data_IF_161019511034
#
_entry.id   IF_161019511034
#
_cell.length_a   1.000
_cell.length_b   1.000
_cell.length_c   1.000
_cell.angle_alpha   90.00
_cell.angle_beta   90.00
_cell.angle_gamma   90.00
#
_symmetry.space_group_name_H-M   'P 1'
#
loop_
_entity.id
_entity.type
_entity.pdbx_description
1 polymer ?
#
# COMPACT_ATOMS: atom_id res chain seq x y z
N UNK A 1 -1.50 -14.89 12.24
CA UNK A 1 -1.21 -13.68 11.74
C UNK A 1 -0.32 -14.02 10.41
N UNK A 2 0.05 -13.43 9.02
CA UNK A 2 0.82 -13.15 8.01
C UNK A 2 1.13 -11.53 8.20
N UNK A 3 2.45 -11.76 7.96
CA UNK A 3 3.60 -10.67 7.66
C UNK A 3 2.99 -10.45 6.03
N UNK A 4 2.85 -9.20 5.91
CA UNK A 4 2.44 -8.43 5.03
C UNK A 4 3.33 -6.96 4.67
N UNK A 5 3.95 -7.14 3.53
CA UNK A 5 4.38 -5.78 2.74
C UNK A 5 3.68 -5.06 1.80
N UNK A 6 4.05 -3.56 2.12
CA UNK A 6 3.28 -3.10 1.01
C UNK A 6 4.09 -3.02 -0.20
N UNK A 7 3.47 -3.59 -1.59
CA UNK A 7 4.50 -3.44 -2.76
C UNK A 7 4.05 -2.51 -3.64
N UNK A 8 3.08 -1.43 -3.46
CA UNK A 8 2.85 -0.42 -4.26
C UNK A 8 1.68 0.11 -4.09
N UNK A 9 1.09 1.19 -5.01
CA UNK A 9 0.08 1.68 -5.17
C UNK A 9 -0.51 1.45 -6.36
N UNK A 10 -1.51 1.05 -6.88
CA UNK A 10 -2.46 0.69 -7.85
C UNK A 10 -3.42 1.77 -8.18
N UNK A 11 -3.67 1.87 -9.94
CA UNK A 11 -5.23 2.73 -9.61
C UNK A 11 -6.15 1.79 -10.23
N UNK A 12 -7.42 1.50 -9.55
CA UNK A 12 -8.36 1.08 -10.66
C UNK A 12 -8.68 1.20 -11.63
N UNK A 13 -8.89 0.76 -12.48
CA UNK A 13 -9.03 1.04 -14.06
C UNK A 13 -10.48 1.88 -14.89
N UNK A 14 -11.32 1.31 -13.75
CA UNK A 14 -12.56 1.99 -14.08
C UNK A 14 -13.03 3.39 -13.35
N UNK A 15 -12.84 3.16 -12.26
CA UNK A 15 -13.11 4.46 -11.06
C UNK A 15 -12.34 5.21 -10.95
N UNK A 16 -10.38 4.82 -11.19
CA UNK A 16 -9.52 5.48 -10.66
C UNK A 16 -9.24 5.53 -9.33
N UNK A 17 -9.73 5.28 -8.85
CA UNK A 17 -9.97 4.79 -7.35
C UNK A 17 -8.26 4.27 -6.69
N UNK A 18 -7.35 4.68 -5.67
CA UNK A 18 -6.02 4.47 -5.39
C UNK A 18 -6.23 2.96 -4.72
N UNK A 19 -5.75 2.00 -4.77
CA UNK A 19 -5.70 0.53 -4.31
C UNK A 19 -3.86 0.47 -3.67
N UNK A 20 -3.89 0.50 -2.13
CA UNK A 20 -2.84 -0.10 -1.62
C UNK A 20 -2.25 -1.95 -1.75
N UNK A 21 -1.77 -1.92 -2.73
CA UNK A 21 -1.25 -3.83 -2.43
C UNK A 21 -0.71 -4.16 -1.35
N UNK A 22 -0.93 -5.01 -0.61
CA UNK A 22 0.31 -6.14 0.77
C UNK A 22 0.23 -6.94 0.04
N UNK A 23 1.50 -7.38 -0.36
CA UNK A 23 1.82 -9.00 -0.44
C UNK A 23 2.42 -9.84 0.73
N UNK A 24 2.42 -11.02 0.81
CA UNK A 24 2.81 -11.76 1.44
C UNK A 24 4.39 -11.91 1.19
N UNK A 25 5.33 -12.69 1.99
CA UNK A 25 6.94 -13.06 1.68
C UNK A 25 7.01 -14.14 0.61
N UNK A 26 6.20 -14.83 0.71
CA UNK A 26 6.07 -15.67 -0.68
C UNK A 26 5.60 -14.75 -2.34
N UNK A 27 5.08 -14.09 -1.67
CA UNK A 27 4.35 -13.62 -3.01
C UNK A 27 3.09 -13.79 -4.18
N UNK A 28 2.66 -14.54 -3.17
CA UNK A 28 1.65 -16.17 -3.60
C UNK A 28 0.21 -15.12 -2.92
N UNK A 29 0.51 -14.31 -2.57
CA UNK A 29 -1.34 -13.69 -2.03
C UNK A 29 -1.17 -12.11 -1.76
N UNK A 30 -1.68 -11.19 -2.56
CA UNK A 30 -2.06 -9.81 -2.77
C UNK A 30 -3.34 -9.06 -1.34
N UNK A 31 -3.28 -8.38 -0.90
CA UNK A 31 -4.62 -8.03 -0.56
C UNK A 31 -4.98 -6.55 -0.91
N UNK A 32 -5.71 -6.41 -1.69
CA UNK A 32 -6.05 -4.99 -2.25
C UNK A 32 -6.94 -4.22 -0.87
N UNK A 33 -6.51 -2.82 -0.67
CA UNK A 33 -6.81 -2.08 0.37
C UNK A 33 -7.44 -0.80 -0.44
N UNK A 34 -8.71 -0.54 -0.65
CA UNK A 34 -9.00 0.86 -1.19
C UNK A 34 -8.74 1.69 -0.83
N UNK A 35 -8.38 3.38 -1.17
CA UNK A 35 -7.70 3.93 -0.19
C UNK A 35 -8.15 5.46 -0.95
N UNK A 36 -8.42 6.22 -0.58
CA UNK A 36 -8.55 8.14 -0.83
C UNK A 36 -7.22 8.52 -1.08
N UNK A 37 -7.25 9.51 -2.35
CA UNK A 37 -6.50 9.91 -3.02
C UNK A 37 -5.00 10.64 -1.87
N UNK A 38 -5.77 11.37 -0.58
CA UNK A 38 -4.98 11.70 0.36
C UNK A 38 -4.01 11.09 1.32
N UNK A 39 -4.94 9.71 1.50
CA UNK A 39 -3.78 8.60 1.76
C UNK A 39 -2.85 7.93 0.93
N UNK A 40 -3.35 7.99 -0.42
CA UNK A 40 -2.03 7.39 -1.33
C UNK A 40 -0.95 7.74 -1.57
N UNK A 41 -1.10 9.56 -1.44
CA UNK A 41 -0.16 10.24 -1.57
C UNK A 41 0.95 9.95 -0.32
N UNK A 42 0.17 10.18 0.77
CA UNK A 42 0.81 10.20 1.96
C UNK A 42 1.20 8.48 2.39
N UNK A 43 1.03 7.23 2.11
CA UNK A 43 1.63 6.58 1.70
C UNK A 43 3.23 6.04 0.19
N UNK A 44 2.78 6.53 -0.37
CA UNK A 44 3.73 6.76 -1.57
C UNK A 44 5.03 7.38 -1.42
N UNK A 45 4.62 8.94 -0.38
CA UNK A 45 5.48 9.37 0.24
C UNK A 45 6.80 8.72 1.28
N UNK A 46 5.99 8.35 1.66
CA UNK A 46 6.58 7.06 2.75
C UNK A 46 7.21 5.71 2.00
N UNK A 47 7.00 5.66 1.14
CA UNK A 47 7.73 4.05 0.53
C UNK A 47 8.96 5.08 -0.48
N UNK A 48 8.71 6.20 -0.95
CA UNK A 48 9.93 6.76 -1.57
C UNK A 48 10.97 7.43 -0.86
N UNK A 49 10.63 7.30 0.65
CA UNK A 49 11.20 7.78 1.81
C UNK A 49 11.46 9.41 1.99
N UNK A 50 10.19 10.12 1.22
CA UNK A 50 10.43 11.12 1.15
C UNK A 50 10.47 12.03 2.24
N UNK A 51 11.57 13.30 2.31
CA UNK A 51 11.71 13.95 3.77
C UNK A 51 10.67 15.48 3.49
N UNK A 52 9.66 16.00 3.97
CA UNK A 52 8.77 17.23 3.23
C UNK A 52 9.54 17.95 4.66
N UNK A 53 9.80 18.99 4.03
CA UNK A 53 10.40 20.61 4.55
C UNK A 53 9.57 20.63 6.12
N UNK A 54 8.56 20.58 6.28
CA UNK A 54 7.97 20.26 7.41
C UNK A 54 7.36 19.40 7.62
N UNK A 55 6.85 18.58 9.24
CA UNK A 55 6.17 17.08 9.72
C UNK A 55 5.16 17.43 8.51
N UNK A 56 4.32 16.38 8.00
CA UNK A 56 3.00 15.95 8.04
C UNK A 56 2.42 15.21 8.54
N UNK A 57 1.28 15.18 8.67
CA UNK A 57 0.28 14.17 10.10
C UNK A 57 0.64 13.31 10.49
N UNK A 58 1.52 12.59 9.06
CA UNK A 58 1.81 11.15 9.51
C UNK A 58 3.39 11.12 10.34
N UNK A 59 3.86 11.94 9.97
CA UNK A 59 5.08 12.58 10.58
C UNK A 59 5.02 13.06 11.79
N UNK A 60 4.29 13.57 12.32
CA UNK A 60 3.80 14.54 13.59
C UNK A 60 3.20 13.95 14.00
N UNK A 61 2.56 12.84 13.99
CA UNK A 61 1.95 11.04 14.83
C UNK A 61 3.55 10.51 15.26
N UNK A 62 4.71 10.04 14.34
CA UNK A 62 5.66 9.79 14.49
C UNK A 62 6.39 10.36 15.72
N UNK A 63 6.42 11.51 15.50
CA UNK A 63 7.25 12.60 16.37
C UNK A 63 6.32 12.43 17.59
N UNK A 64 5.30 12.46 18.05
CA UNK A 64 4.36 12.15 19.32
C UNK A 64 4.56 11.11 20.10
N UNK A 65 5.02 10.02 18.27
CA UNK A 65 5.34 8.60 19.13
C UNK A 65 6.33 8.63 20.18
N UNK A 66 7.41 9.42 19.25
CA UNK A 66 9.11 9.55 20.07
C UNK A 66 9.11 10.60 20.92
N UNK A 67 8.80 11.36 20.71
CA UNK A 67 8.23 12.82 22.34
C UNK A 67 8.09 11.90 23.57
N UNK A 68 7.17 10.81 23.68
CA UNK A 68 6.70 10.50 24.88
C UNK A 68 6.94 8.75 24.87
N UNK A 69 8.27 8.47 24.26
CA UNK A 69 9.09 7.36 24.58
C UNK A 69 8.25 6.20 24.20
N UNK A 70 7.11 6.63 23.06
CA UNK A 70 6.44 5.34 22.62
C UNK A 70 7.09 4.56 21.37
N UNK A 71 6.80 3.39 21.34
CA UNK A 71 7.09 2.40 20.24
C UNK A 71 5.65 2.08 19.52
N UNK A 72 5.92 2.14 18.09
CA UNK A 72 5.19 1.25 17.09
C UNK A 72 5.37 -0.35 17.12
N UNK A 73 5.10 -1.12 17.98
CA UNK A 73 5.73 -2.58 17.65
C UNK A 73 4.95 -3.30 16.59
N UNK A 74 3.93 -2.95 16.05
CA UNK A 74 3.24 -3.66 14.97
C UNK A 74 2.18 -3.13 14.34
N UNK A 75 1.44 -3.21 13.08
CA UNK A 75 0.38 -2.84 12.74
C UNK A 75 -0.29 -4.13 12.60
N UNK A 76 -1.62 -4.25 13.31
CA UNK A 76 -2.71 -5.37 12.50
C UNK A 76 -4.04 -4.99 12.14
N UNK A 77 -3.55 -5.57 10.50
CA UNK A 77 -5.15 -5.46 10.17
C UNK A 77 -5.94 -6.71 10.16
N UNK A 78 -7.12 -6.48 11.15
CA UNK A 78 -7.38 -7.55 12.60
C UNK A 78 -9.26 -8.05 11.45
N UNK A 79 -9.68 -7.46 10.98
CA UNK A 79 -11.34 -7.52 10.77
C UNK A 79 -11.25 -6.83 8.88
N UNK A 80 -12.72 -7.20 8.69
CA UNK A 80 -12.97 -6.84 7.49
C UNK A 80 -14.90 -6.96 7.67
N UNK A 81 -14.98 -5.76 8.14
CA UNK A 81 -16.67 -5.80 7.84
C UNK A 81 -18.16 -4.98 7.25
N UNK A 82 -18.56 -5.13 6.04
CA UNK A 82 -19.37 -4.88 4.95
C UNK A 82 -18.21 -4.11 4.18
N UNK A 83 -17.48 -4.72 3.86
CA UNK A 83 -16.42 -4.17 3.28
C UNK A 83 -15.05 -2.98 3.84
N UNK A 84 -15.42 -3.10 4.70
CA UNK A 84 -14.45 -2.08 5.48
C UNK A 84 -13.40 -2.60 6.16
N UNK A 85 -12.37 -2.86 6.06
CA UNK A 85 -11.08 -3.16 6.83
C UNK A 85 -10.59 -2.43 8.43
N UNK A 86 -10.62 -2.72 9.29
CA UNK A 86 -10.10 -2.64 10.38
C UNK A 86 -8.83 -2.98 10.76
N UNK A 87 -7.94 -2.16 11.22
CA UNK A 87 -6.44 -1.95 11.60
C UNK A 87 -6.39 -1.47 13.32
N UNK A 88 -5.59 -1.97 13.86
CA UNK A 88 -4.91 -1.60 14.95
C UNK A 88 -3.62 -1.18 14.81
N UNK A 89 -2.89 -0.41 15.90
CA UNK A 89 -1.58 0.29 15.97
C UNK A 89 -1.27 -0.25 17.46
N UNK A 90 0.13 -1.43 17.64
CA UNK A 90 0.33 -1.84 19.04
C UNK A 90 1.54 -1.11 18.96
N UNK A 91 1.42 -0.32 20.41
CA UNK A 91 2.12 0.86 20.86
C UNK A 91 2.84 0.12 22.56
N UNK A 92 4.22 0.10 22.24
CA UNK A 92 4.74 -0.10 23.54
C UNK A 92 5.06 1.27 24.14
N UNK A 93 5.18 1.24 25.76
CA UNK A 93 5.23 2.15 26.25
C UNK A 93 6.15 1.17 27.78
N UNK A 94 7.65 1.72 27.78
CA UNK A 94 8.01 1.05 29.47
C UNK A 94 7.43 -0.98 28.50
N UNK A 95 6.63 -1.18 29.61
CA UNK A 95 6.31 -2.46 29.84
C UNK A 95 4.96 -2.65 29.61
N UNK A 96 4.34 -1.34 29.34
CA UNK A 96 2.57 -1.19 28.96
C UNK A 96 2.38 -1.50 27.66
N UNK A 97 1.66 -2.32 26.92
CA UNK A 97 1.08 -2.89 25.82
C UNK A 97 -0.30 -1.73 25.30
N UNK A 98 -0.73 -0.57 24.44
CA UNK A 98 -1.93 -0.33 24.23
C UNK A 98 -1.99 -0.52 23.00
N UNK A 99 -3.52 -0.74 22.53
CA UNK A 99 -3.91 -1.11 21.39
C UNK A 99 -5.00 0.18 20.74
N UNK A 100 -4.67 0.76 19.74
CA UNK A 100 -5.13 2.27 19.08
C UNK A 100 -6.04 1.72 17.62
N UNK A 101 -6.93 1.96 17.93
CA UNK A 101 -8.09 1.72 16.46
C UNK A 101 -7.77 2.50 15.87
N UNK A 102 -7.55 2.21 14.18
CA UNK A 102 -7.28 2.74 13.02
C UNK A 102 -7.48 2.35 11.98
N UNK A 103 -7.78 3.17 10.96
CA UNK A 103 -7.56 2.85 9.35
C UNK A 103 -6.63 2.08 8.78
N UNK A 104 -6.87 1.16 8.06
CA UNK A 104 -5.68 0.52 7.42
C UNK A 104 -4.33 1.22 7.03
N UNK A 105 -5.36 2.92 6.06
CA UNK A 105 -4.37 3.20 5.28
C UNK A 105 -3.41 4.20 6.58
N UNK A 106 -3.63 4.48 7.21
CA UNK A 106 -3.08 5.57 8.54
C UNK A 106 -1.99 4.34 8.77
N UNK A 107 -2.35 3.51 9.66
CA UNK A 107 -1.66 2.36 10.22
C UNK A 107 -0.19 1.76 8.95
N UNK A 108 -0.74 1.70 7.72
CA UNK A 108 0.57 1.63 6.62
C UNK A 108 0.85 2.74 6.69
N UNK A 109 0.51 3.84 6.61
CA UNK A 109 1.41 5.13 6.77
C UNK A 109 2.38 5.57 7.99
N UNK A 110 1.74 5.10 8.65
CA UNK A 110 2.73 5.39 10.19
C UNK A 110 4.19 4.21 10.30
N UNK A 111 3.41 3.10 9.61
CA UNK A 111 4.09 1.69 9.79
C UNK A 111 5.86 2.00 9.04
N UNK A 112 5.37 2.99 7.85
CA UNK A 112 6.17 2.74 6.85
C UNK A 112 7.30 3.43 7.16
N UNK A 113 6.99 4.45 7.82
CA UNK A 113 7.95 5.57 8.62
C UNK A 113 9.00 5.43 10.14
N UNK A 114 7.92 4.65 10.32
CA UNK A 114 8.40 3.68 11.43
C UNK A 114 9.36 2.45 11.32
N UNK A 115 9.43 1.73 10.29
CA UNK A 115 9.64 0.71 9.57
C UNK A 115 9.31 -0.87 10.44
N UNK A 116 7.90 -0.47 11.04
CA UNK A 116 6.92 -1.78 11.73
C UNK A 116 6.65 -2.24 11.01
N UNK A 117 6.32 -3.82 11.26
CA UNK A 117 6.08 -4.94 10.68
C UNK A 117 4.59 -4.64 10.58
N UNK A 118 3.98 -5.15 9.79
CA UNK A 118 2.31 -5.11 9.25
C UNK A 118 2.23 -6.50 9.40
N UNK A 119 0.95 -6.76 10.03
CA UNK A 119 0.23 -8.19 10.06
C UNK A 119 -0.86 -8.29 9.90
N UNK A 120 -1.50 -9.20 8.64
CA UNK A 120 -3.00 -9.50 8.47
C UNK A 120 -3.45 -10.79 9.14
N UNK A 121 -4.42 -10.81 10.10
CA UNK A 121 -4.94 -11.72 10.33
C UNK A 121 -5.66 -12.92 9.02
N UNK A 122 -5.40 -14.27 9.70
CA UNK A 122 -5.83 -14.61 8.11
C UNK A 122 -6.58 -15.42 8.02
N UNK A 123 -8.15 -15.06 8.52
CA UNK A 123 -9.72 -14.89 8.34
C UNK A 123 -9.31 -13.69 7.27
N UNK A 124 -9.17 -12.62 7.36
CA UNK A 124 -8.75 -11.37 6.19
C UNK A 124 -8.68 -11.34 4.90
N UNK A 125 -7.14 -12.27 5.41
CA UNK A 125 -6.88 -12.73 3.78
C UNK A 125 -6.99 -13.85 3.27
N UNK A 126 -8.10 -14.95 4.09
CA UNK A 126 -8.64 -15.58 3.68
C UNK A 126 -9.96 -15.18 2.91
N UNK A 127 -10.72 -14.02 3.75
CA UNK A 127 -11.84 -13.68 2.84
C UNK A 127 -11.32 -12.48 1.69
N UNK A 128 -10.39 -11.79 1.57
CA UNK A 128 -10.28 -10.59 0.59
C UNK A 128 -8.89 -10.48 -0.05
N UNK A 129 -8.11 -11.78 0.00
CA UNK A 129 -7.04 -12.02 -0.44
C UNK A 129 -6.98 -12.36 -2.32
N UNK A 130 -6.52 -11.78 -3.01
CA UNK A 130 -6.31 -12.76 -4.34
C UNK A 130 -5.21 -13.05 -4.84
N UNK A 131 -5.46 -14.22 -5.71
CA UNK A 131 -3.76 -15.10 -6.01
C UNK A 131 -3.21 -14.11 -6.59
N UNK A 132 -1.98 -14.36 -6.28
CA UNK A 132 -0.84 -13.94 -7.12
C UNK A 132 -0.49 -15.03 -8.39
N UNK A 133 -0.74 -14.84 -9.43
CA UNK A 133 -0.51 -15.59 -10.61
C UNK A 133 0.76 -15.24 -10.98
N UNK A 134 2.10 -15.64 -10.45
CA UNK A 134 3.29 -15.76 -10.99
C UNK A 134 3.53 -15.95 -12.58
N UNK A 135 2.95 -16.64 -12.61
CA UNK A 135 3.19 -17.51 -14.55
C UNK A 135 2.17 -16.35 -15.01
N UNK A 136 0.98 -15.64 -14.93
CA UNK A 136 0.61 -14.53 -15.64
C UNK A 136 1.15 -13.57 -16.06
N UNK A 137 2.00 -12.85 -14.97
CA UNK A 137 2.60 -11.63 -14.36
C UNK A 137 3.99 -12.03 -15.81
N UNK A 138 4.74 -12.55 -15.35
CA UNK A 138 5.95 -13.05 -16.60
C UNK A 138 5.52 -12.92 -18.05
N UNK A 139 4.10 -13.83 -18.64
CA UNK A 139 3.62 -13.65 -19.69
C UNK A 139 3.68 -12.30 -20.18
N UNK A 140 2.53 -11.56 -19.02
CA UNK A 140 2.31 -9.65 -19.56
C UNK A 140 3.43 -8.95 -19.56
N UNK A 141 4.06 -9.56 -18.63
CA UNK A 141 5.54 -8.77 -18.80
C UNK A 141 6.12 -8.82 -20.05
N UNK A 142 6.54 -9.98 -20.22
CA UNK A 142 7.32 -10.62 -22.07
C UNK A 142 6.24 -9.60 -22.83
N UNK A 143 5.45 -10.09 -23.34
CA UNK A 143 3.75 -9.16 -24.27
C UNK A 143 4.26 -8.44 -23.97
N UNK A 144 4.55 -7.28 -22.71
CA UNK A 144 4.48 -5.95 -22.80
C UNK A 144 6.13 -5.69 -23.29
N UNK A 145 6.93 -6.19 -22.97
CA UNK A 145 8.44 -5.97 -23.17
C UNK A 145 8.64 -5.99 -25.01
N UNK A 146 7.78 -7.42 -25.66
CA UNK A 146 8.01 -7.73 -27.11
C UNK A 146 6.98 -6.18 -27.42
N UNK A 147 5.83 -6.00 -27.30
CA UNK A 147 5.03 -4.82 -27.55
C UNK A 147 6.03 -3.77 -27.63
N UNK A 148 6.60 -3.01 -26.64
CA UNK A 148 7.67 -1.99 -26.78
C UNK A 148 8.97 -1.94 -27.70
N UNK A 149 9.46 -3.70 -27.94
CA UNK A 149 10.03 -3.78 -29.28
C UNK A 149 10.52 -3.65 -30.21
N UNK A 150 8.82 -4.10 -30.63
CA UNK A 150 8.37 -3.89 -32.12
C UNK A 150 7.72 -2.41 -32.28
N UNK A 151 7.21 -1.74 -31.56
CA UNK A 151 6.94 -0.32 -31.54
C UNK A 151 7.99 0.79 -32.42
N UNK A 152 7.80 0.83 -33.97
CA UNK A 152 8.49 1.78 -34.69
C UNK A 152 8.30 3.07 -34.34
N UNK A 153 9.14 3.87 -34.10
CA UNK A 153 8.73 5.61 -33.97
C UNK A 153 7.68 6.26 -34.73
N UNK A 154 7.35 5.23 -35.87
CA UNK A 154 6.24 5.55 -36.89
C UNK A 154 5.11 5.70 -36.31
N UNK A 155 5.29 4.78 -35.51
CA UNK A 155 3.84 4.53 -35.06
C UNK A 155 3.22 5.13 -33.69
N UNK A 156 4.31 6.11 -33.00
CA UNK A 156 3.73 7.01 -32.07
C UNK A 156 3.39 8.64 -32.70
N UNK A 157 3.64 8.59 -33.99
CA UNK A 157 3.05 10.10 -34.40
C UNK A 157 1.82 9.84 -35.23
N UNK A 158 0.98 8.28 -35.24
CA UNK A 158 -0.53 8.79 -35.94
C UNK A 158 -1.16 8.58 -34.82
N UNK A 159 -0.89 9.05 -33.83
CA UNK A 159 -1.89 8.63 -32.44
C UNK A 159 -2.13 10.28 -31.93
N UNK A 160 -1.37 11.14 -32.26
CA UNK A 160 -1.80 12.63 -31.69
C UNK A 160 -1.24 13.74 -32.61
N UNK A 161 -1.69 13.07 -34.15
CA UNK A 161 -1.94 14.53 -35.21
C UNK A 161 -3.61 14.22 -35.98
N UNK A 162 -4.47 14.46 -35.30
CA UNK A 162 -5.37 14.29 -36.46
C UNK A 162 -6.21 15.15 -35.35
N UNK A 163 -6.61 16.19 -34.93
CA UNK A 163 -7.90 17.20 -34.32
C UNK A 163 -7.30 18.58 -34.51
N UNK A 164 -8.03 18.68 -36.12
CA UNK A 164 -8.42 19.95 -36.56
C UNK A 164 -9.42 19.89 -37.57
N UNK A 165 -10.37 20.03 -37.05
CA UNK A 165 -11.78 20.81 -37.37
C UNK A 165 -12.68 21.42 -36.51
#
# INVERSE_FOLDING_TARGET
MIEMKVAGIALDAITRSPIVLLKDASDRRALPIYIGQEQARAIMGALENQKPPRPLTHDLIVNMLDTWNMALEKVIIHSLQKDTFYAALIIQQGEVKKEIDARPSDAIAIALRTNTPIWVMEEVVADASIPVDRDADEAEQEAFREFISNLRPEDLIKRFGNGDS
#
